data_IF_877208020450
#
_entry.id   IF_877208020450
#
_cell.length_a   1.000
_cell.length_b   1.000
_cell.length_c   1.000
_cell.angle_alpha   90.00
_cell.angle_beta   90.00
_cell.angle_gamma   90.00
#
_symmetry.space_group_name_H-M   'P 1'
#
loop_
_entity.id
_entity.type
_entity.pdbx_description
1 polymer ?
#
# COMPACT_ATOMS: atom_id res chain seq x y z
N UNK A 1 2.83 10.00 3.16
CA UNK A 1 2.16 10.75 3.02
C UNK A 1 2.37 11.80 4.65
N UNK A 2 2.37 13.12 3.94
CA UNK A 2 2.64 13.78 4.75
C UNK A 2 0.51 14.44 5.92
N UNK A 3 0.28 14.53 4.59
CA UNK A 3 -1.39 15.01 4.83
C UNK A 3 -2.29 13.90 4.07
N UNK A 4 -3.47 14.17 4.74
CA UNK A 4 -4.79 13.45 4.02
C UNK A 4 -5.71 14.41 3.66
N UNK A 5 -5.46 15.76 2.98
CA UNK A 5 -5.85 16.74 2.78
C UNK A 5 -6.84 16.23 1.26
N UNK A 6 -8.02 16.51 1.20
CA UNK A 6 -8.81 15.90 0.06
C UNK A 6 -8.72 17.90 -0.86
N UNK A 7 -8.22 17.41 -1.60
CA UNK A 7 -7.54 18.60 -2.58
C UNK A 7 -8.79 19.36 -3.57
N UNK A 8 -9.59 18.51 -4.39
CA UNK A 8 -10.68 18.20 -4.73
C UNK A 8 -11.42 16.88 -5.07
N UNK A 9 -12.87 16.95 -4.82
CA UNK A 9 -13.91 15.99 -4.87
C UNK A 9 -15.29 16.36 -5.47
N UNK A 10 -15.28 15.49 -6.89
CA UNK A 10 -16.40 15.55 -7.77
C UNK A 10 -17.10 14.96 -8.16
N UNK A 11 -18.38 15.27 -8.73
CA UNK A 11 -19.66 14.34 -8.68
C UNK A 11 -19.24 14.12 -10.37
N UNK A 12 -18.95 12.91 -10.69
CA UNK A 12 -18.51 13.16 -12.50
C UNK A 12 -19.90 12.07 -12.64
N UNK A 13 -20.36 12.19 -14.13
CA UNK A 13 -21.02 10.96 -14.12
C UNK A 13 -20.60 10.13 -15.24
N UNK A 14 -19.09 9.95 -15.22
CA UNK A 14 -18.31 8.88 -16.03
C UNK A 14 -16.80 8.96 -15.09
N UNK A 15 -16.18 8.28 -15.25
CA UNK A 15 -14.90 8.36 -14.51
C UNK A 15 -14.17 8.07 -15.85
N UNK A 16 -14.05 8.53 -17.37
CA UNK A 16 -13.57 8.54 -18.45
C UNK A 16 -12.24 9.52 -18.15
N UNK A 17 -10.83 8.99 -18.90
CA UNK A 17 -10.23 10.09 -19.31
C UNK A 17 -10.17 11.74 -19.63
N UNK A 18 -11.38 11.97 -19.98
CA UNK A 18 -11.49 13.36 -20.33
C UNK A 18 -12.14 14.13 -18.72
N UNK A 19 -12.58 13.26 -18.20
CA UNK A 19 -13.35 13.66 -16.92
C UNK A 19 -11.92 14.12 -16.10
N UNK A 20 -11.11 12.97 -15.81
CA UNK A 20 -10.16 13.05 -14.97
C UNK A 20 -8.50 14.19 -15.51
N UNK A 21 -9.03 14.46 -17.12
CA UNK A 21 -7.91 15.66 -17.59
C UNK A 21 -8.48 17.29 -17.21
N UNK A 22 -9.91 17.07 -16.87
CA UNK A 22 -10.78 18.64 -16.80
C UNK A 22 -10.12 18.57 -14.82
N UNK A 23 -10.70 17.24 -14.32
CA UNK A 23 -10.36 17.56 -12.69
C UNK A 23 -9.17 18.19 -12.35
N UNK A 24 -7.92 17.13 -13.27
CA UNK A 24 -6.58 17.91 -12.79
C UNK A 24 -5.99 19.76 -13.18
N UNK A 25 -6.63 19.70 -14.60
CA UNK A 25 -6.48 21.25 -15.04
C UNK A 25 -7.10 22.26 -13.87
N UNK A 26 -8.84 21.77 -13.30
CA UNK A 26 -9.21 22.66 -12.11
C UNK A 26 -8.32 22.56 -11.02
N UNK A 27 -7.08 21.56 -10.79
CA UNK A 27 -6.15 21.57 -9.33
C UNK A 27 -5.04 22.83 -10.39
N UNK A 28 -4.53 22.45 -11.39
CA UNK A 28 -3.80 23.29 -11.33
C UNK A 28 -4.06 24.53 -11.73
N UNK A 29 -5.58 25.13 -12.08
CA UNK A 29 -6.09 26.43 -12.12
C UNK A 29 -6.01 27.31 -10.86
N UNK A 30 -6.18 26.20 -9.51
CA UNK A 30 -5.93 26.71 -8.28
C UNK A 30 -4.83 26.71 -7.59
N UNK A 31 -3.35 26.83 -8.15
CA UNK A 31 -2.05 26.97 -7.95
C UNK A 31 -1.51 25.28 -7.12
N UNK A 32 -1.68 24.55 -7.50
CA UNK A 32 -1.52 22.88 -7.32
C UNK A 32 -0.48 22.67 -8.14
N UNK A 33 1.00 22.29 -7.87
CA UNK A 33 1.57 21.70 -8.57
C UNK A 33 1.56 20.08 -8.49
N UNK A 34 1.54 19.44 -9.01
CA UNK A 34 1.46 17.59 -9.30
C UNK A 34 2.98 17.40 -9.44
N UNK A 35 3.74 16.85 -8.30
CA UNK A 35 5.45 16.40 -8.29
C UNK A 35 5.39 14.73 -8.86
N UNK A 36 4.27 13.96 -8.43
CA UNK A 36 4.04 12.46 -8.41
C UNK A 36 2.75 12.08 -8.87
N UNK A 37 1.94 11.32 -9.32
CA UNK A 37 0.74 10.35 -8.87
C UNK A 37 1.23 8.97 -8.63
N UNK A 38 0.43 8.58 -7.94
CA UNK A 38 0.58 7.40 -7.40
C UNK A 38 -1.34 6.82 -7.31
N UNK A 39 -1.25 6.09 -7.66
CA UNK A 39 -2.88 5.12 -8.04
C UNK A 39 -2.88 3.53 -7.96
N UNK A 40 -4.02 2.96 -8.72
CA UNK A 40 -4.36 1.92 -8.44
C UNK A 40 -4.88 1.82 -9.83
N UNK A 41 -3.91 1.75 -11.04
CA UNK A 41 -4.37 1.58 -12.57
C UNK A 41 -5.86 1.84 -12.88
N UNK A 42 -6.52 2.79 -12.19
CA UNK A 42 -7.57 3.12 -12.87
C UNK A 42 -7.20 3.80 -13.98
N UNK A 43 -8.19 2.82 -15.34
CA UNK A 43 -7.68 3.12 -16.68
C UNK A 43 -7.94 4.94 -17.05
N UNK A 44 -8.81 5.37 -16.99
CA UNK A 44 -9.15 7.21 -16.77
C UNK A 44 -8.21 7.82 -16.18
N UNK A 45 -7.46 7.57 -15.08
CA UNK A 45 -7.06 8.29 -14.30
C UNK A 45 -5.05 8.05 -14.99
N UNK A 46 -4.82 6.63 -15.20
CA UNK A 46 -3.84 6.53 -15.86
C UNK A 46 -3.82 7.17 -17.70
N UNK A 47 -4.72 7.30 -18.40
CA UNK A 47 -4.58 7.84 -19.51
C UNK A 47 -4.31 8.80 -19.53
N UNK A 48 -5.27 10.01 -18.62
CA UNK A 48 -5.34 11.08 -18.08
C UNK A 48 -4.18 12.38 -17.49
N UNK A 49 -3.33 11.05 -16.55
CA UNK A 49 -1.79 11.55 -16.00
C UNK A 49 -0.94 12.10 -16.68
N UNK A 50 -0.90 11.00 -18.42
CA UNK A 50 -0.04 11.29 -19.34
C UNK A 50 -0.12 12.69 -20.48
N UNK A 51 -1.48 12.82 -20.79
CA UNK A 51 -1.80 14.30 -21.11
C UNK A 51 -2.01 15.60 -20.50
N UNK A 52 -2.36 15.41 -18.99
CA UNK A 52 -2.87 16.00 -18.25
C UNK A 52 -1.22 17.02 -17.65
N UNK A 53 -0.16 15.79 -17.17
CA UNK A 53 1.11 15.67 -16.63
C UNK A 53 2.23 15.46 -17.65
N UNK A 54 2.69 16.18 -18.48
CA UNK A 54 3.34 15.62 -19.72
C UNK A 54 4.54 16.06 -18.45
N UNK A 55 5.78 14.51 -18.32
CA UNK A 55 6.76 14.34 -17.91
C UNK A 55 6.67 14.04 -16.40
N UNK A 56 5.73 14.47 -16.17
CA UNK A 56 5.47 13.94 -14.37
C UNK A 56 5.20 12.24 -14.24
N UNK A 57 6.05 11.40 -13.50
CA UNK A 57 6.00 10.21 -13.33
C UNK A 57 3.99 9.83 -12.90
N UNK A 58 4.39 8.77 -13.10
CA UNK A 58 3.00 8.07 -12.66
C UNK A 58 3.59 6.85 -12.10
N UNK A 59 3.81 6.41 -10.96
CA UNK A 59 3.77 5.20 -10.28
C UNK A 59 2.36 4.38 -9.94
N UNK A 60 2.51 2.93 -10.61
CA UNK A 60 1.61 2.15 -10.19
C UNK A 60 1.51 1.48 -8.45
N UNK A 61 0.78 1.54 -7.83
CA UNK A 61 0.71 1.32 -6.34
C UNK A 61 0.76 -0.56 -6.23
N UNK A 62 2.04 -0.44 -5.45
CA UNK A 62 2.56 -1.89 -5.05
C UNK A 62 1.72 -2.61 -4.44
N UNK A 63 0.46 -2.46 -3.69
CA UNK A 63 -0.31 -3.43 -2.97
C UNK A 63 -1.61 -3.68 -4.28
N UNK A 64 -1.86 -3.41 -4.71
CA UNK A 64 -2.83 -3.30 -6.34
C UNK A 64 -2.14 -3.99 -7.40
N UNK A 65 -0.90 -3.79 -7.39
CA UNK A 65 -0.36 -3.86 -8.68
C UNK A 65 0.42 -5.83 -8.62
N UNK A 66 1.32 -5.88 -7.27
CA UNK A 66 1.63 -6.86 -6.96
C UNK A 66 0.68 -8.14 -5.54
N UNK A 67 0.83 -6.69 -4.02
CA UNK A 67 0.12 -7.96 -3.19
C UNK A 67 -1.66 -8.48 -3.54
N UNK A 68 -2.20 -7.89 -4.12
CA UNK A 68 -3.51 -8.09 -4.14
C UNK A 68 -3.79 -9.34 -5.15
N UNK A 69 -2.91 -8.98 -6.44
CA UNK A 69 -3.24 -9.87 -7.38
C UNK A 69 -2.24 -11.30 -7.54
N UNK A 70 -1.33 -11.54 -6.67
CA UNK A 70 -0.28 -12.58 -6.37
C UNK A 70 -0.54 -13.26 -4.59
N UNK A 71 -1.18 -12.44 -3.77
CA UNK A 71 -1.16 -12.84 -2.50
C UNK A 71 -2.44 -13.85 -2.25
N UNK A 72 -3.55 -13.50 -3.24
CA UNK A 72 -5.07 -14.29 -3.22
C UNK A 72 -4.47 -15.76 -3.25
N UNK A 73 -3.78 -16.17 -3.77
CA UNK A 73 -3.35 -17.67 -4.43
C UNK A 73 -2.79 -18.01 -3.14
N UNK A 74 -1.64 -17.25 -2.03
CA UNK A 74 -0.92 -18.06 -1.18
C UNK A 74 -2.24 -18.90 -0.26
N UNK A 75 -3.38 -18.33 0.03
CA UNK A 75 -4.72 -18.64 0.77
C UNK A 75 -4.83 -19.60 -0.02
N UNK A 76 -5.18 -19.63 -1.31
CA UNK A 76 -5.77 -20.69 -2.02
C UNK A 76 -4.96 -21.91 -2.38
N UNK A 77 -3.99 -21.65 -2.29
CA UNK A 77 -3.29 -22.86 -2.77
C UNK A 77 -2.50 -23.53 -1.16
N UNK A 78 -2.66 -23.21 -0.27
CA UNK A 78 -2.57 -23.36 1.28
C UNK A 78 -3.58 -24.22 1.11
N UNK A 79 -4.93 -23.93 1.02
CA UNK A 79 -5.84 -24.74 1.54
C UNK A 79 -6.34 -25.31 0.43
N UNK A 80 -5.76 -25.75 -0.95
CA UNK A 80 -5.68 -26.97 -1.60
C UNK A 80 -4.64 -28.09 -1.15
N UNK A 81 -3.60 -27.69 -0.43
CA UNK A 81 -2.59 -28.51 -0.30
C UNK A 81 -3.40 -29.26 0.90
N UNK A 82 -3.70 -28.65 2.06
CA UNK A 82 -4.38 -28.81 3.20
C UNK A 82 -5.88 -30.04 3.13
N UNK A 83 -6.26 -29.98 1.77
CA UNK A 83 -7.35 -30.52 1.39
C UNK A 83 -6.87 -32.14 0.63
N UNK A 84 -5.90 -31.63 0.17
CA UNK A 84 -5.56 -33.04 -0.62
C UNK A 84 -4.76 -34.03 0.27
N UNK A 85 -4.06 -32.91 1.37
CA UNK A 85 -3.44 -34.01 2.74
C UNK A 85 -4.65 -34.74 3.36
N UNK A 86 -5.70 -34.18 3.80
CA UNK A 86 -6.99 -34.98 4.13
C UNK A 86 -7.46 -35.88 3.23
N UNK A 87 -7.41 -35.48 2.35
CA UNK A 87 -8.16 -36.60 1.26
C UNK A 87 -6.63 -38.13 1.38
N UNK A 88 -5.57 -37.44 1.34
CA UNK A 88 -4.40 -38.47 1.57
C UNK A 88 -4.85 -39.46 2.86
N UNK A 89 -4.84 -38.70 3.84
CA UNK A 89 -5.44 -39.67 5.32
C UNK A 89 -6.46 -40.39 5.15
N UNK A 90 -7.35 -39.80 5.11
CA UNK A 90 -8.73 -40.69 4.44
C UNK A 90 -8.31 -41.38 3.68
N UNK A 91 -7.90 -41.48 2.16
CA UNK A 91 -7.74 -43.41 1.40
C UNK A 91 -6.95 -43.94 2.37
N UNK A 92 -5.92 -43.66 2.90
CA UNK A 92 -5.03 -44.18 3.75
C UNK A 92 -5.85 -45.31 4.70
N UNK A 93 -6.88 -44.59 5.54
CA UNK A 93 -7.98 -45.41 6.22
C UNK A 93 -8.73 -46.11 5.93
N UNK A 94 -9.32 -45.92 4.53
CA UNK A 94 -9.93 -46.51 3.94
C UNK A 94 -9.13 -48.15 3.09
N UNK A 95 -8.03 -47.73 2.75
CA UNK A 95 -7.08 -48.74 2.08
C UNK A 95 -7.04 -49.98 3.49
N UNK A 96 -6.79 -49.38 4.42
CA UNK A 96 -6.15 -49.92 5.86
C UNK A 96 -7.64 -51.07 6.17
N UNK A 97 -8.74 -50.12 5.94
CA UNK A 97 -10.20 -51.52 6.32
C UNK A 97 -10.28 -51.91 5.15
N UNK A 98 -9.57 -52.50 4.47
CA UNK A 98 -10.06 -53.53 3.48
C UNK A 98 -10.00 -54.55 3.68
N UNK A 99 -10.75 -55.56 3.30
CA UNK A 99 -10.75 -57.11 3.24
C UNK A 99 -10.51 -57.79 2.66
N UNK A 100 -11.17 -57.33 1.13
CA UNK A 100 -10.78 -58.71 0.07
C UNK A 100 -9.69 -58.16 -0.81
N UNK A 101 -8.88 -58.64 -1.68
CA UNK A 101 -7.96 -58.44 -2.77
C UNK A 101 -8.24 -57.55 -3.64
N UNK A 102 -9.62 -57.30 -4.27
CA UNK A 102 -10.14 -56.84 -5.07
C UNK A 102 -10.27 -55.15 -4.90
N UNK A 103 -10.91 -55.21 -3.56
CA UNK A 103 -10.89 -54.09 -2.77
C UNK A 103 -9.80 -53.32 -2.20
N UNK A 104 -9.46 -54.34 -1.98
CA UNK A 104 -7.34 -54.10 -1.58
C UNK A 104 -6.60 -53.16 -2.81
N UNK A 105 -6.40 -53.74 -3.42
CA UNK A 105 -6.45 -53.37 -4.93
C UNK A 105 -6.60 -51.65 -4.89
N UNK A 106 -7.50 -51.64 -5.57
CA UNK A 106 -8.98 -50.49 -5.79
C UNK A 106 -8.51 -49.39 -5.07
N UNK A 107 -8.24 -49.99 -3.09
CA UNK A 107 -8.00 -48.53 -2.16
C UNK A 107 -6.40 -48.69 -2.24
N UNK A 108 -5.89 -49.66 -2.36
CA UNK A 108 -4.17 -48.92 -2.34
C UNK A 108 -4.30 -47.92 -3.96
N UNK A 109 -4.45 -48.31 -4.92
CA UNK A 109 -4.18 -47.62 -6.25
C UNK A 109 -5.08 -46.07 -6.11
N UNK A 110 -6.24 -45.86 -5.13
CA UNK A 110 -6.79 -44.72 -5.00
C UNK A 110 -5.89 -43.97 -3.56
N UNK A 111 -5.25 -44.52 -2.71
CA UNK A 111 -4.42 -43.92 -2.02
C UNK A 111 -3.29 -43.52 -2.62
N UNK A 112 -2.90 -44.17 -3.26
CA UNK A 112 -1.16 -43.81 -4.17
C UNK A 112 -1.41 -42.50 -4.98
N UNK A 113 -2.78 -42.80 -5.85
CA UNK A 113 -3.14 -40.91 -6.48
C UNK A 113 -3.33 -40.09 -5.78
N UNK A 114 -3.86 -40.29 -4.46
CA UNK A 114 -4.01 -39.26 -3.63
C UNK A 114 -3.01 -38.91 -3.13
N UNK A 115 -1.62 -39.80 -2.88
CA UNK A 115 -0.59 -39.09 -2.22
C UNK A 115 0.40 -38.71 -2.85
N UNK A 116 0.02 -38.71 -4.33
CA UNK A 116 1.21 -38.18 -5.53
C UNK A 116 0.78 -36.72 -5.57
N UNK A 117 -1.17 -36.58 -5.77
CA UNK A 117 -1.95 -35.57 -5.38
C UNK A 117 -1.60 -34.70 -4.32
N UNK A 118 -1.49 -34.96 -3.10
CA UNK A 118 -1.03 -34.43 -1.72
C UNK A 118 0.64 -33.69 -1.86
N UNK A 119 1.31 -34.59 -3.05
CA UNK A 119 2.56 -34.24 -2.93
C UNK A 119 2.80 -33.04 -3.46
N UNK A 120 2.04 -33.19 -4.77
CA UNK A 120 2.10 -31.67 -5.56
C UNK A 120 1.32 -30.87 -5.15
N UNK A 121 0.71 -30.39 -4.55
CA UNK A 121 -0.25 -29.48 -4.23
C UNK A 121 0.65 -29.11 -3.31
N UNK A 122 1.40 -29.65 -1.94
CA UNK A 122 2.35 -29.22 -1.47
C UNK A 122 3.32 -28.46 -1.68
N UNK A 123 3.95 -28.78 -2.85
CA UNK A 123 5.01 -28.74 -3.49
C UNK A 123 4.72 -27.34 -4.63
N UNK A 124 4.10 -27.25 -4.80
CA UNK A 124 3.09 -25.83 -5.48
C UNK A 124 3.19 -24.89 -4.90
N UNK A 125 2.21 -25.14 -3.69
CA UNK A 125 1.74 -24.05 -2.48
C UNK A 125 3.72 -23.53 -2.01
N UNK A 126 4.27 -24.53 -1.88
CA UNK A 126 5.93 -23.96 -1.28
C UNK A 126 6.14 -22.98 -2.02
N UNK A 127 6.76 -23.85 -3.35
CA UNK A 127 7.29 -22.71 -4.65
C UNK A 127 6.63 -21.93 -4.83
N UNK A 128 5.44 -21.45 -5.06
CA UNK A 128 4.62 -19.83 -4.98
C UNK A 128 4.99 -19.22 -4.17
N UNK A 129 4.51 -19.98 -2.40
CA UNK A 129 4.90 -19.10 -1.21
C UNK A 129 6.25 -18.55 -1.71
N UNK A 130 7.11 -19.36 -1.74
CA UNK A 130 8.61 -18.82 -1.80
C UNK A 130 8.80 -17.87 -3.03
N UNK A 131 8.69 -17.80 -4.33
CA UNK A 131 8.76 -17.03 -5.14
C UNK A 131 7.91 -15.30 -4.64
N UNK A 132 6.61 -15.79 -4.37
CA UNK A 132 5.80 -14.60 -3.64
C UNK A 132 6.78 -13.63 -2.59
N UNK A 133 7.39 -14.91 -1.74
CA UNK A 133 7.98 -13.85 -0.63
C UNK A 133 9.31 -13.02 -1.48
N UNK A 134 10.15 -14.01 -2.26
CA UNK A 134 11.13 -13.23 -3.00
C UNK A 134 10.54 -11.97 -3.86
N UNK A 135 9.19 -11.62 -4.50
CA UNK A 135 8.87 -10.59 -5.08
C UNK A 135 8.80 -9.52 -3.81
N UNK A 136 7.72 -9.90 -2.67
CA UNK A 136 7.81 -8.91 -1.48
C UNK A 136 8.90 -8.85 -1.16
N UNK A 137 9.57 -9.20 -1.19
CA UNK A 137 11.44 -8.67 -0.22
C UNK A 137 12.00 -7.45 -1.12
N UNK A 138 11.59 -7.84 -2.00
CA UNK A 138 12.32 -6.40 -3.24
C UNK A 138 11.19 -5.15 -3.48
N UNK A 139 10.09 -5.69 -2.53
CA UNK A 139 9.41 -4.25 -2.23
C UNK A 139 9.90 -3.32 -1.14
N UNK A 140 10.69 -4.07 -0.44
CA UNK A 140 11.41 -3.19 0.94
C UNK A 140 12.22 -2.19 0.03
N UNK A 141 11.83 -1.00 0.99
CA UNK A 141 12.54 -0.12 0.55
C UNK A 141 14.20 0.61 0.79
N UNK A 142 14.62 -0.98 2.17
CA UNK A 142 16.13 -0.40 2.96
C UNK A 142 16.21 -1.90 2.91
N UNK A 143 17.53 -2.49 2.58
CA UNK A 143 18.21 -3.87 2.87
C UNK A 143 18.13 -3.85 4.01
N UNK A 144 18.73 -5.12 4.32
CA UNK A 144 18.80 -5.73 5.85
C UNK A 144 19.91 -4.57 6.95
N UNK A 145 20.92 -3.92 6.02
CA UNK A 145 21.74 -3.25 6.48
C UNK A 145 21.45 -1.76 6.85
N UNK A 146 20.18 -1.35 5.99
CA UNK A 146 19.45 0.11 6.27
C UNK A 146 20.22 0.90 5.20
N UNK A 147 20.57 0.53 4.08
CA UNK A 147 20.64 1.01 3.19
C UNK A 147 19.39 0.93 1.83
N UNK A 148 19.16 1.96 1.21
CA UNK A 148 17.76 1.90 -0.15
C UNK A 148 18.52 1.00 -0.94
N UNK A 149 17.47 0.43 -0.95
CA UNK A 149 18.00 -0.93 -2.12
C UNK A 149 17.78 -0.14 -3.90
N UNK A 150 18.18 -1.03 -4.47
CA UNK A 150 18.78 -0.36 -6.03
C UNK A 150 17.53 -1.00 -6.63
N UNK A 151 17.27 0.37 -7.49
CA UNK A 151 15.59 -0.02 -8.53
C UNK A 151 15.94 -1.28 -9.20
N UNK A 152 16.96 -1.49 -10.09
CA UNK A 152 17.01 -2.32 -11.46
C UNK A 152 17.71 -3.54 -10.70
N UNK A 153 18.00 -3.64 -9.37
CA UNK A 153 18.11 -5.06 -9.19
C UNK A 153 16.63 -5.47 -8.80
N UNK A 154 16.45 -4.88 -7.56
CA UNK A 154 14.87 -5.25 -7.54
C UNK A 154 14.43 -6.02 -8.75
N UNK A 155 14.06 -4.39 -9.45
CA UNK A 155 13.32 -5.50 -10.59
C UNK A 155 14.11 -6.42 -11.50
N UNK A 156 15.15 -6.68 -11.57
CA UNK A 156 15.46 -7.99 -12.14
C UNK A 156 15.37 -9.14 -11.47
N UNK A 157 15.43 -9.09 -10.32
CA UNK A 157 14.92 -9.98 -9.43
C UNK A 157 13.31 -10.40 -9.44
N UNK A 158 12.54 -9.59 -9.12
CA UNK A 158 11.30 -9.13 -9.82
C UNK A 158 10.73 -10.17 -10.73
N UNK A 159 11.68 -9.90 -11.84
CA UNK A 159 11.08 -10.31 -13.02
C UNK A 159 11.96 -11.75 -13.19
N UNK A 160 12.61 -12.19 -12.56
CA UNK A 160 13.06 -13.35 -12.14
C UNK A 160 11.98 -14.47 -11.54
N UNK A 161 11.70 -14.02 -10.41
CA UNK A 161 10.31 -14.68 -9.50
C UNK A 161 9.37 -14.75 -10.42
N UNK A 162 8.86 -13.64 -11.30
CA UNK A 162 7.67 -13.49 -12.47
C UNK A 162 7.93 -14.87 -13.38
N UNK A 163 9.08 -15.24 -14.34
CA UNK A 163 9.47 -16.20 -14.77
C UNK A 163 9.36 -17.30 -14.03
N UNK A 164 9.65 -18.08 -12.63
CA UNK A 164 9.98 -18.94 -12.37
C UNK A 164 8.08 -19.17 -12.02
N UNK A 165 7.21 -17.98 -11.37
CA UNK A 165 5.72 -17.80 -11.66
C UNK A 165 5.07 -18.45 -12.92
N UNK A 166 5.43 -17.94 -13.73
CA UNK A 166 4.09 -18.14 -15.25
C UNK A 166 4.39 -19.92 -15.79
N UNK A 167 5.54 -20.30 -15.33
CA UNK A 167 5.69 -21.90 -15.27
C UNK A 167 5.12 -22.66 -14.73
N UNK A 168 4.30 -22.35 -13.14
CA UNK A 168 3.47 -23.04 -11.93
C UNK A 168 2.39 -23.19 -12.85
N UNK A 169 1.77 -24.55 -12.66
CA UNK A 169 0.11 -24.73 -12.85
C UNK A 169 -0.76 -24.43 -12.43
N UNK A 170 -0.82 -22.84 -12.23
CA UNK A 170 -1.64 -22.29 -11.32
C UNK A 170 -2.41 -21.38 -12.33
N UNK A 171 -3.56 -21.76 -12.53
CA UNK A 171 -4.93 -21.32 -13.33
C UNK A 171 -4.84 -20.26 -13.30
N UNK A 172 -4.80 -19.08 -14.39
CA UNK A 172 -5.11 -17.67 -14.68
C UNK A 172 -4.15 -16.87 -13.80
N UNK A 173 -3.14 -17.51 -13.21
CA UNK A 173 -1.68 -16.52 -12.88
C UNK A 173 -1.04 -15.71 -13.81
N UNK A 174 -1.01 -16.48 -15.39
CA UNK A 174 -0.29 -15.53 -16.06
C UNK A 174 -0.65 -14.94 -16.69
N UNK A 175 -2.03 -14.34 -16.36
CA UNK A 175 -2.55 -12.61 -16.66
C UNK A 175 -1.84 -12.01 -15.33
N UNK A 176 -1.81 -12.40 -14.43
CA UNK A 176 -1.47 -11.54 -13.38
C UNK A 176 -0.09 -11.51 -13.52
N UNK A 177 1.18 -12.03 -13.90
CA UNK A 177 1.91 -12.17 -13.94
C UNK A 177 2.43 -11.08 -14.99
N UNK A 178 1.98 -11.28 -16.33
CA UNK A 178 1.83 -10.60 -17.43
C UNK A 178 1.62 -9.00 -17.24
N UNK A 179 0.49 -8.40 -16.39
CA UNK A 179 0.07 -7.45 -15.77
C UNK A 179 1.19 -6.38 -14.50
N UNK A 180 2.24 -7.34 -13.98
CA UNK A 180 2.75 -6.94 -13.18
C UNK A 180 4.24 -6.73 -14.28
N UNK A 181 4.41 -7.42 -15.17
CA UNK A 181 5.66 -7.38 -15.81
C UNK A 181 5.28 -5.98 -16.94
N UNK A 182 3.97 -5.14 -17.53
CA UNK A 182 3.76 -4.03 -18.14
C UNK A 182 3.98 -3.16 -16.99
N UNK A 183 4.03 -3.18 -15.70
CA UNK A 183 4.28 -2.42 -14.68
C UNK A 183 5.38 -2.23 -14.27
N UNK A 184 5.97 -2.95 -14.02
CA UNK A 184 7.39 -3.08 -13.43
C UNK A 184 8.26 -1.65 -13.37
N UNK A 185 8.17 -1.26 -14.84
CA UNK A 185 9.34 -0.42 -14.98
C UNK A 185 9.17 0.88 -14.51
N UNK A 186 7.46 1.28 -13.94
CA UNK A 186 7.26 2.08 -13.50
C UNK A 186 6.93 2.09 -11.86
N UNK A 187 6.99 0.88 -11.34
CA UNK A 187 6.52 0.23 -9.86
C UNK A 187 7.39 1.06 -9.15
N UNK A 188 8.40 0.42 -9.17
CA UNK A 188 9.37 0.96 -8.08
C UNK A 188 10.68 2.49 -8.08
N UNK A 189 9.75 3.28 -8.55
CA UNK A 189 10.34 4.68 -8.35
C UNK A 189 10.33 4.86 -7.24
N UNK A 190 9.56 5.02 -6.19
CA UNK A 190 10.08 5.40 -5.05
C UNK A 190 11.42 4.68 -3.62
N UNK A 191 11.80 3.73 -4.94
CA UNK A 191 13.43 3.35 -4.47
C UNK A 191 14.33 4.11 -4.87
N UNK A 192 14.39 4.94 -6.01
CA UNK A 192 15.35 6.11 -6.01
C UNK A 192 14.91 7.07 -5.58
N UNK A 193 13.63 7.77 -5.01
CA UNK A 193 13.16 8.77 -4.28
C UNK A 193 14.15 8.21 -2.85
N UNK A 194 14.46 6.98 -2.21
CA UNK A 194 15.10 6.97 -1.17
C UNK A 194 16.21 6.73 -1.43
N UNK A 195 16.95 6.19 -3.08
CA UNK A 195 18.21 6.78 -2.84
C UNK A 195 18.64 8.30 -2.97
N UNK A 196 17.85 9.26 -3.03
CA UNK A 196 17.45 10.95 -2.93
C UNK A 196 17.76 11.13 -1.26
N UNK A 197 16.35 10.70 -0.59
CA UNK A 197 16.25 10.75 0.80
C UNK A 197 17.71 11.07 1.38
N UNK A 198 18.23 9.56 0.90
CA UNK A 198 19.60 9.04 1.93
C UNK A 198 20.61 10.05 1.46
N UNK A 199 21.04 10.63 0.19
CA UNK A 199 21.53 11.69 -0.22
C UNK A 199 21.28 12.83 0.49
N UNK A 200 20.39 13.46 0.66
CA UNK A 200 19.96 14.75 1.45
C UNK A 200 20.32 14.63 2.59
N UNK A 201 20.18 13.30 3.28
CA UNK A 201 19.67 13.11 4.87
C UNK A 201 21.60 13.16 4.86
N UNK A 202 22.92 12.93 4.19
CA UNK A 202 23.92 12.70 4.61
C UNK A 202 24.26 14.65 4.37
N UNK A 203 23.78 14.98 3.44
CA UNK A 203 24.19 16.20 2.98
C UNK A 203 24.38 17.46 4.50
N UNK A 204 23.37 16.82 5.34
CA UNK A 204 22.94 17.43 6.40
C UNK A 204 23.89 16.80 7.84
N UNK A 205 25.26 16.47 7.53
CA UNK A 205 26.24 16.05 8.12
C UNK A 205 25.25 15.05 9.63
N UNK A 206 24.25 13.91 8.76
CA UNK A 206 24.12 13.02 9.77
C UNK A 206 25.10 11.84 9.19
N UNK A 207 25.70 11.09 10.15
CA UNK A 207 26.36 10.13 9.81
C UNK A 207 25.62 9.02 8.59
N UNK A 208 26.10 8.19 8.30
CA UNK A 208 25.33 7.11 7.49
C UNK A 208 24.83 6.13 8.28
N UNK A 209 25.71 5.39 9.33
CA UNK A 209 25.23 4.47 10.19
C UNK A 209 23.87 4.60 10.81
N UNK A 210 24.09 6.03 11.21
CA UNK A 210 22.85 6.70 12.07
C UNK A 210 21.95 6.50 11.10
N UNK A 211 21.71 7.12 9.62
CA UNK A 211 21.04 7.09 8.80
C UNK A 211 20.15 5.96 8.54
N UNK A 212 21.11 4.76 8.47
CA UNK A 212 20.94 3.09 8.33
C UNK A 212 20.05 2.83 9.49
N UNK A 213 20.61 3.16 10.79
CA UNK A 213 19.38 2.60 11.60
C UNK A 213 18.28 2.90 12.08
N UNK A 214 17.73 4.59 11.45
CA UNK A 214 17.03 5.43 11.15
C UNK A 214 15.98 4.51 10.46
N UNK A 215 16.75 3.86 9.26
CA UNK A 215 16.13 3.92 7.89
C UNK A 215 15.25 2.22 8.50
N UNK A 216 16.09 1.49 9.61
CA UNK A 216 15.62 0.20 9.57
C UNK A 216 14.01 0.47 10.65
N UNK A 217 14.32 1.19 11.53
CA UNK A 217 13.61 1.63 12.54
C UNK A 217 11.49 2.13 11.63
N UNK A 218 12.34 2.80 10.73
CA UNK A 218 11.30 3.38 10.01
C UNK A 218 10.58 2.50 8.96
N UNK A 219 11.57 1.51 8.75
CA UNK A 219 10.73 0.26 7.72
C UNK A 219 9.91 -0.84 8.53
N UNK A 220 10.43 -1.01 9.72
CA UNK A 220 9.83 -1.82 10.80
C UNK A 220 8.25 -0.86 11.01
N UNK A 221 8.45 0.43 11.08
CA UNK A 221 7.12 1.13 11.49
C UNK A 221 6.41 0.78 10.31
N UNK A 222 6.58 0.88 9.36
CA UNK A 222 5.54 0.76 8.27
C UNK A 222 5.31 -0.89 7.77
N UNK A 223 6.29 -1.30 7.83
CA UNK A 223 5.64 -3.06 7.99
C UNK A 223 4.81 -3.39 9.15
N UNK A 224 4.94 -2.50 10.49
CA UNK A 224 3.66 -2.80 11.49
C UNK A 224 2.68 -2.30 11.07
N UNK A 225 2.46 -1.21 10.61
CA UNK A 225 1.27 -0.74 9.92
C UNK A 225 0.53 -1.57 8.74
N UNK A 226 1.37 -1.92 8.02
CA UNK A 226 0.61 -3.11 7.17
C UNK A 226 0.65 -4.62 7.53
N UNK A 227 1.13 -5.00 8.57
CA UNK A 227 0.92 -6.20 9.14
C UNK A 227 -0.59 -6.50 9.66
N UNK A 228 -1.18 -7.87 8.89
CA UNK A 228 -2.56 -7.97 9.36
C UNK A 228 -3.02 -8.71 10.50
N UNK A 229 -1.55 -9.58 10.76
CA UNK A 229 -1.63 -10.24 11.71
C UNK A 229 -1.02 -9.77 13.44
N UNK A 230 -1.34 -9.98 14.62
CA UNK A 230 -1.02 -9.71 15.44
C UNK A 230 0.04 -9.60 15.97
N UNK A 231 0.45 -11.23 15.82
CA UNK A 231 2.12 -11.23 15.86
C UNK A 231 2.87 -10.49 15.21
N UNK A 232 2.87 -10.64 14.01
CA UNK A 232 3.71 -10.13 13.09
C UNK A 232 3.57 -8.54 13.24
N UNK A 233 2.60 -8.06 13.72
CA UNK A 233 2.31 -6.41 14.22
C UNK A 233 3.61 -6.26 15.53
N UNK A 234 3.37 -7.11 16.37
CA UNK A 234 4.23 -7.09 17.81
C UNK A 234 5.73 -7.13 17.39
N UNK A 235 5.96 -8.21 16.73
CA UNK A 235 7.38 -8.51 15.80
C UNK A 235 7.99 -7.32 15.34
N UNK A 236 7.20 -6.33 14.49
CA UNK A 236 8.08 -5.26 13.68
C UNK A 236 7.71 -3.90 14.33
N UNK A 237 6.86 -3.71 15.52
CA UNK A 237 6.88 -2.66 16.71
C UNK A 237 7.61 -3.24 18.04
N UNK A 238 8.15 -4.24 18.17
CA UNK A 238 9.66 -4.65 18.82
C UNK A 238 10.49 -4.10 18.36
N UNK A 239 11.08 -4.55 17.01
CA UNK A 239 12.06 -4.20 16.21
C UNK A 239 12.23 -2.52 16.17
N UNK A 240 11.10 -2.30 15.63
CA UNK A 240 11.27 -0.61 15.58
C UNK A 240 11.89 0.06 17.01
N UNK A 241 11.16 -0.42 18.10
CA UNK A 241 11.71 -0.19 19.45
C UNK A 241 12.93 -0.25 19.70
N UNK A 242 13.30 -1.27 19.34
CA UNK A 242 14.88 -1.69 19.55
C UNK A 242 15.78 -1.29 19.12
N UNK A 243 15.52 -0.38 18.41
CA UNK A 243 16.35 -0.08 16.97
C UNK A 243 16.15 1.24 17.78
N UNK A 244 15.77 2.08 17.89
CA UNK A 244 15.03 3.37 18.33
C UNK A 244 15.85 3.73 19.67
N UNK A 245 16.09 2.40 20.84
CA UNK A 245 16.18 2.53 21.65
C UNK A 245 17.88 2.62 21.30
N UNK A 246 18.54 1.80 20.77
CA UNK A 246 19.88 1.84 20.53
C UNK A 246 20.41 2.90 19.62
N UNK A 247 19.49 3.64 19.15
CA UNK A 247 19.77 5.01 18.19
C UNK A 247 19.84 6.60 19.51
N UNK A 248 19.11 6.34 20.36
CA UNK A 248 18.99 7.28 21.91
C UNK A 248 20.12 7.02 22.30
N UNK A 249 20.54 6.04 22.68
CA UNK A 249 21.82 5.84 23.55
C UNK A 249 23.01 6.20 22.79
N UNK A 250 23.13 6.57 21.27
CA UNK A 250 24.12 7.15 20.68
C UNK A 250 24.06 8.56 20.45
N UNK A 251 22.82 8.98 20.30
CA UNK A 251 22.89 10.08 20.03
C UNK A 251 22.52 11.30 21.07
N UNK A 252 22.08 10.59 22.09
CA UNK A 252 21.61 11.19 23.77
C UNK A 252 20.71 12.50 23.23
N UNK A 253 20.89 13.53 23.48
CA UNK A 253 20.09 15.14 23.54
C UNK A 253 19.81 14.88 22.14
N UNK A 254 20.55 14.72 21.07
CA UNK A 254 20.39 14.80 19.32
C UNK A 254 19.39 13.96 18.81
N UNK A 255 18.64 13.17 19.71
CA UNK A 255 18.02 12.07 19.38
C UNK A 255 16.52 12.35 18.66
N UNK A 256 16.05 13.22 19.13
CA UNK A 256 14.69 13.97 18.37
C UNK A 256 14.65 14.55 17.68
N UNK A 257 15.50 15.83 17.92
CA UNK A 257 15.57 16.43 16.37
C UNK A 257 16.20 15.79 15.32
N UNK A 258 16.97 14.45 15.39
CA UNK A 258 17.52 13.98 14.40
C UNK A 258 16.83 12.95 13.70
N UNK A 259 15.81 12.36 14.66
CA UNK A 259 14.63 11.70 14.36
C UNK A 259 13.16 12.13 13.34
N UNK A 260 13.32 13.33 14.33
CA UNK A 260 12.30 14.08 13.24
C UNK A 260 12.47 14.54 12.37
N UNK A 261 14.17 15.07 12.21
CA UNK A 261 14.51 15.22 10.58
C UNK A 261 14.61 14.17 9.51
N UNK A 262 14.91 13.01 10.04
CA UNK A 262 15.26 11.46 9.03
C UNK A 262 13.83 11.28 8.78
N UNK A 263 12.84 10.92 9.69
CA UNK A 263 11.48 10.71 9.50
C UNK A 263 10.55 11.30 8.43
N UNK A 264 10.61 12.92 8.89
CA UNK A 264 10.05 13.62 7.80
C UNK A 264 11.21 13.63 6.50
N UNK A 265 11.98 13.50 5.91
CA UNK A 265 12.28 13.22 4.67
C UNK A 265 11.99 11.59 4.18
N UNK A 266 12.07 10.37 4.97
CA UNK A 266 11.60 9.47 4.52
C UNK A 266 10.08 9.28 4.36
N UNK A 267 9.19 9.83 5.02
CA UNK A 267 8.04 10.07 5.31
C UNK A 267 7.47 10.79 3.75
N UNK A 268 8.87 11.10 2.77
CA UNK A 268 8.29 11.29 1.31
C UNK A 268 8.37 10.55 0.37
N UNK A 269 9.08 9.11 0.66
CA UNK A 269 9.07 7.50 0.15
C UNK A 269 7.25 7.01 0.05
N UNK A 270 6.90 7.35 -1.51
CA UNK A 270 5.72 6.70 -1.04
C UNK A 270 5.71 5.65 -2.43
N UNK A 271 5.20 4.78 -1.47
CA UNK A 271 5.20 3.52 -2.06
C UNK A 271 3.81 3.02 -2.84
N UNK A 272 2.74 3.39 -2.40
CA UNK A 272 1.60 2.72 -2.46
C UNK A 272 0.19 4.25 -2.22
N UNK A 273 -0.80 3.87 -3.22
CA UNK A 273 -1.98 4.74 -2.87
C UNK A 273 -2.99 4.44 -1.52
N UNK A 274 -2.55 3.80 -0.14
CA UNK A 274 -3.31 3.14 0.65
C UNK A 274 -3.40 3.94 1.83
N UNK A 275 -3.58 5.51 1.38
CA UNK A 275 -3.74 7.09 2.02
C UNK A 275 -5.35 7.17 1.27
N UNK A 276 -5.81 6.75 -0.23
CA UNK A 276 -6.82 7.33 -1.18
C UNK A 276 -7.73 5.80 -0.06
N UNK A 277 -7.11 5.12 0.04
CA UNK A 277 -8.10 3.91 0.67
C UNK A 277 -8.64 4.15 1.87
N UNK A 278 -7.95 4.74 2.49
CA UNK A 278 -9.05 5.19 4.14
C UNK A 278 -9.46 6.39 3.94
N UNK A 279 -9.42 7.20 2.86
CA UNK A 279 -9.99 8.43 2.41
C UNK A 279 -11.77 7.72 2.04
N UNK A 280 -11.13 7.10 0.92
CA UNK A 280 -12.64 6.02 0.32
C UNK A 280 -13.54 5.30 1.20
N UNK A 281 -12.80 4.99 2.94
CA UNK A 281 -13.57 4.38 3.46
C UNK A 281 -14.12 5.49 4.38
N UNK A 282 -13.65 6.66 4.85
CA UNK A 282 -14.06 7.92 5.03
C UNK A 282 -14.89 8.32 4.46
N UNK A 283 -15.08 8.36 3.20
CA UNK A 283 -16.54 8.90 2.07
C UNK A 283 -17.53 8.05 2.40
N UNK A 284 -16.72 6.90 2.21
CA UNK A 284 -18.29 6.06 2.07
C UNK A 284 -19.28 5.76 3.56
N UNK A 285 -18.84 5.93 4.52
CA UNK A 285 -19.26 5.88 5.68
C UNK A 285 -20.50 7.36 5.45
N UNK A 286 -20.41 8.39 4.94
CA UNK A 286 -21.34 9.26 4.23
C UNK A 286 -22.17 8.84 2.94
N UNK A 287 -21.61 8.21 2.55
CA UNK A 287 -22.34 7.63 0.93
C UNK A 287 -23.24 6.47 1.46
N UNK A 288 -23.06 5.37 2.48
CA UNK A 288 -23.99 4.76 3.21
C UNK A 288 -25.24 5.14 3.95
N UNK A 289 -25.02 6.24 4.41
CA UNK A 289 -25.89 6.72 5.47
C UNK A 289 -26.80 7.61 4.16
N UNK A 290 -26.62 8.59 3.52
CA UNK A 290 -26.65 8.93 2.61
C UNK A 290 -28.01 7.87 1.98
N UNK A 291 -27.59 6.79 1.36
CA UNK A 291 -28.12 5.81 0.45
C UNK A 291 -27.92 5.97 -0.88
N UNK A 292 -26.44 6.56 -0.92
CA UNK A 292 -25.90 7.18 -2.31
C UNK A 292 -26.68 8.89 -3.15
N UNK A 293 -27.63 9.17 -1.97
CA UNK A 293 -28.36 10.52 -2.51
C UNK A 293 -27.65 11.46 -2.52
N UNK A 294 -26.55 11.24 -2.82
CA UNK A 294 -25.60 13.16 -3.08
C UNK A 294 -25.27 13.90 -3.99
N UNK A 295 -25.21 15.08 -4.35
CA UNK A 295 -25.01 15.93 -4.88
C UNK A 295 -23.32 16.69 -4.76
N UNK A 296 -23.03 17.47 -5.49
CA UNK A 296 -21.63 18.21 -5.11
C UNK A 296 -21.83 18.85 -3.97
N UNK A 297 -22.32 19.34 -3.76
CA UNK A 297 -22.45 20.14 -2.52
C UNK A 297 -22.01 19.57 -1.30
N UNK A 298 -23.43 18.46 -0.98
CA UNK A 298 -22.51 17.04 -0.32
C UNK A 298 -21.11 16.97 0.37
N UNK A 299 -20.95 16.46 -1.14
CA UNK A 299 -19.43 16.01 -1.60
C UNK A 299 -18.55 17.08 -1.10
N UNK A 300 -18.74 18.10 -1.37
CA UNK A 300 -17.73 19.62 -0.80
C UNK A 300 -17.95 19.47 0.39
N UNK A 301 -19.32 19.47 1.43
CA UNK A 301 -19.72 19.48 2.80
C UNK A 301 -18.56 18.54 3.40
N UNK A 302 -18.71 17.43 2.64
CA UNK A 302 -17.66 15.78 2.97
C UNK A 302 -16.15 16.33 3.20
N UNK A 303 -15.68 16.94 2.01
CA UNK A 303 -14.35 17.52 1.86
C UNK A 303 -13.97 18.41 2.94
N UNK A 304 -14.98 19.45 3.15
CA UNK A 304 -15.20 20.51 4.41
C UNK A 304 -14.75 19.84 5.18
N UNK A 305 -15.57 18.76 5.77
CA UNK A 305 -15.78 18.31 7.39
C UNK A 305 -14.00 17.59 7.80
N UNK A 306 -13.91 16.89 6.43
CA UNK A 306 -12.27 16.04 6.79
C UNK A 306 -11.41 16.95 6.78
N UNK A 307 -10.96 18.12 5.82
CA UNK A 307 -10.27 18.64 6.06
C UNK A 307 -9.64 19.34 7.13
N UNK A 308 -10.82 19.99 8.02
CA UNK A 308 -11.25 20.82 9.05
C UNK A 308 -11.44 19.90 10.61
N UNK A 309 -11.69 18.57 10.54
CA UNK A 309 -11.65 17.64 11.34
C UNK A 309 -10.17 17.44 12.46
N UNK A 310 -10.25 17.51 13.68
CA UNK A 310 -8.96 16.85 14.72
C UNK A 310 -8.74 15.58 14.10
N UNK A 311 -7.80 14.86 13.92
CA UNK A 311 -7.91 13.55 13.86
C UNK A 311 -7.53 13.38 15.34
N UNK A 312 -8.10 11.97 15.84
CA UNK A 312 -8.13 11.74 17.55
C UNK A 312 -7.88 10.48 18.13
N UNK A 313 -6.20 10.48 16.75
CA UNK A 313 -5.32 9.10 17.10
C UNK A 313 -4.51 9.32 16.31
N UNK A 314 -3.32 8.19 16.41
CA UNK A 314 -2.19 8.28 15.88
C UNK A 314 -1.11 9.59 15.42
N UNK A 315 -0.01 9.38 15.01
CA UNK A 315 0.73 10.47 14.56
C UNK A 315 0.02 11.99 13.80
N UNK A 316 -0.55 12.17 13.80
CA UNK A 316 -1.20 13.46 13.49
C UNK A 316 -2.61 13.38 14.85
N UNK A 317 -2.56 13.18 15.97
CA UNK A 317 -3.54 13.36 16.98
C UNK A 317 -3.26 14.92 16.94
N UNK A 318 -4.49 15.75 17.19
CA UNK A 318 -4.91 17.17 17.10
C UNK A 318 -4.81 18.15 16.24
N UNK A 319 -4.09 17.42 15.19
CA UNK A 319 -4.01 18.07 13.79
C UNK A 319 -5.43 18.07 12.62
N UNK A 320 -5.50 19.05 11.95
CA UNK A 320 -6.08 18.81 10.96
C UNK A 320 -5.33 18.59 9.35
N UNK A 321 -6.14 17.51 8.55
CA UNK A 321 -5.55 17.76 7.54
C UNK A 321 -4.94 18.75 6.71
N UNK A 322 -5.81 20.32 6.69
CA UNK A 322 -5.34 21.13 5.95
C UNK A 322 -4.33 21.93 7.11
N UNK A 323 -4.17 21.77 8.37
CA UNK A 323 -3.29 22.09 9.31
C UNK A 323 -1.66 22.00 8.28
N UNK A 324 -1.84 20.17 8.31
CA UNK A 324 -0.81 19.55 7.63
C UNK A 324 -0.31 19.65 6.60
N UNK A 325 -1.14 20.15 5.33
CA UNK A 325 -1.20 20.36 4.20
C UNK A 325 -0.68 21.66 4.22
N UNK A 326 -1.04 22.93 4.69
CA UNK A 326 -0.27 24.35 4.52
C UNK A 326 0.83 24.76 5.23
N UNK A 327 0.85 23.85 6.85
CA UNK A 327 1.71 24.23 7.91
C UNK A 327 1.47 25.37 8.93
N UNK A 328 0.00 25.96 8.47
CA UNK A 328 -0.77 26.87 9.45
C UNK A 328 -1.65 25.90 10.13
N UNK A 329 -1.67 26.54 11.99
CA UNK A 329 -2.83 26.11 12.48
C UNK A 329 -4.34 26.58 12.43
N UNK A 330 -5.07 25.75 12.90
CA UNK A 330 -6.65 26.37 11.85
C UNK A 330 -6.71 26.41 13.88
N UNK A 331 -7.38 27.88 13.51
CA UNK A 331 -7.57 28.06 15.52
C UNK A 331 -8.94 28.09 15.67
N UNK A 332 -9.89 28.06 15.06
CA UNK A 332 -11.07 28.00 14.78
C UNK A 332 -11.61 26.43 15.06
N UNK A 333 -12.54 26.13 15.23
CA UNK A 333 -13.65 24.69 15.02
C UNK A 333 -13.88 24.63 13.41
N UNK A 334 -14.25 23.68 13.03
CA UNK A 334 -14.76 23.54 11.72
C UNK A 334 -16.17 24.22 11.78
N UNK A 335 -17.30 23.71 12.82
CA UNK A 335 -18.29 24.77 12.87
C UNK A 335 -18.60 25.50 12.39
N UNK A 336 -17.71 26.46 13.81
CA UNK A 336 -16.94 27.85 13.44
C UNK A 336 -16.60 28.52 12.25
N UNK A 337 -16.11 27.51 11.48
CA UNK A 337 -15.52 27.91 9.96
C UNK A 337 -16.57 27.85 9.22
N UNK A 338 -17.36 26.88 9.35
CA UNK A 338 -18.76 26.62 8.58
C UNK A 338 -19.52 28.02 8.68
N UNK A 339 -19.90 28.12 9.69
CA UNK A 339 -20.90 29.59 9.75
C UNK A 339 -20.41 30.36 9.37
N UNK A 340 -18.74 30.94 9.52
CA UNK A 340 -18.62 32.25 9.54
C UNK A 340 -18.47 32.26 7.43
N UNK A 341 -18.31 31.17 7.07
CA UNK A 341 -18.21 31.02 5.38
C UNK A 341 -20.24 31.37 5.07
N UNK A 342 -20.38 30.91 5.76
CA UNK A 342 -22.19 31.15 5.28
C UNK A 342 -22.75 32.72 5.18
N UNK A 343 -21.96 33.50 6.75
CA UNK A 343 -22.42 34.39 6.98
C UNK A 343 -22.04 35.29 6.15
N UNK A 344 -20.57 35.35 5.24
CA UNK A 344 -19.72 36.06 4.20
C UNK A 344 -20.34 35.98 2.68
N UNK A 345 -21.07 34.87 2.67
CA UNK A 345 -21.80 34.55 1.46
C UNK A 345 -22.76 34.99 1.43
N UNK A 346 -23.97 35.10 2.74
CA UNK A 346 -25.16 35.92 3.08
C UNK A 346 -24.92 37.46 2.66
N UNK A 347 -23.60 38.30 3.40
CA UNK A 347 -23.28 39.39 3.56
C UNK A 347 -23.24 40.23 1.54
N UNK A 348 -22.01 38.64 1.03
CA UNK A 348 -21.97 39.30 -0.67
C UNK A 348 -23.35 39.49 -1.36
N UNK A 349 -24.10 38.37 -0.84
CA UNK A 349 -25.57 38.57 -1.73
C UNK A 349 -26.45 39.41 -1.51
N UNK A 350 -26.33 39.55 -0.39
CA UNK A 350 -27.17 41.16 -0.10
C UNK A 350 -26.38 42.23 -0.38
N UNK A 351 -25.25 42.23 -0.83
CA UNK A 351 -24.14 43.61 -1.67
C UNK A 351 -24.21 43.49 -3.45
N UNK A 352 -25.26 42.41 -3.87
CA UNK A 352 -25.21 42.25 -5.03
C UNK A 352 -26.33 42.31 -5.76
#
# INVERSE_FOLDING_TARGET
PISSAILRIELAESRKTEDWINHFNKLKENGIEVVLVTSDEGQGICSATGSAFPGINRQPDTFHAISHRLGKWVNSLEKSAYAAMAEEYHCLEVFESAKTEQVIQKRMDAYFDAKLKAQQAIMLYEIYKFLYHCIINHLQVFDKEGNPCDRKTAEENIRIALDYMIGLPVNKIKKEVNTIYNLLDDLLEYLDTAGEVVIKLNAMSISPYIIQAFSLAWQAQKNAIKAKKSERRKYFVNKEKEQLEMIRMILGNDFEPVKTTVFFEMDKIIQSSAIVENINSIVRTFLNTSRNRINQEILNLIMFYHNHRRYKAGKRKGKTPMELLIGARQEKDWLEMLMDIEKKQKILSLAA
#
